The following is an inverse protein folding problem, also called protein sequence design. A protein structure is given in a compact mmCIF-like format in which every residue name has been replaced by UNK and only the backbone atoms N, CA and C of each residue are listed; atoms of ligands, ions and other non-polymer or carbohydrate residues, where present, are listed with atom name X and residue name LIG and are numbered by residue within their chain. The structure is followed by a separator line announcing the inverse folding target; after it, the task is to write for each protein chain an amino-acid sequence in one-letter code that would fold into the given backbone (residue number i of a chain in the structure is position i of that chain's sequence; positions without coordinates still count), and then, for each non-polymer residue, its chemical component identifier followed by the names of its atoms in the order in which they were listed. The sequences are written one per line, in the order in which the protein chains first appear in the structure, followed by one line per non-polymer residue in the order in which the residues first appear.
data_IF_410610549790
#
_entry.id   IF_410610549790
#
_cell.length_a   1.000
_cell.length_b   1.000
_cell.length_c   1.000
_cell.angle_alpha   90.00
_cell.angle_beta   90.00
_cell.angle_gamma   90.00
#
_symmetry.space_group_name_H-M   'P 1'
#
loop_
_entity.id
_entity.type
_entity.pdbx_description
1 polymer ?
#
# COMPACT_ATOMS: atom_id res chain seq x y z
N UNK A 1 2.45 -6.07 -17.30
CA UNK A 1 2.13 -7.29 -16.29
C UNK A 1 1.65 -8.40 -17.30
N UNK A 2 0.54 -7.76 -17.63
CA UNK A 2 -0.29 -9.29 -18.19
C UNK A 2 0.17 -9.78 -19.21
N UNK A 3 0.63 -9.20 -20.62
CA UNK A 3 1.01 -10.12 -21.88
C UNK A 3 2.21 -10.31 -21.54
N UNK A 4 3.25 -10.12 -20.51
CA UNK A 4 4.38 -10.71 -20.23
C UNK A 4 4.14 -11.98 -18.67
N UNK A 5 3.28 -11.84 -18.22
CA UNK A 5 3.26 -13.04 -17.30
C UNK A 5 4.13 -12.40 -15.87
N UNK A 6 4.04 -11.09 -15.68
CA UNK A 6 4.75 -10.87 -14.39
C UNK A 6 3.57 -10.46 -13.53
N UNK A 7 3.81 -11.54 -12.33
CA UNK A 7 3.18 -11.28 -11.20
C UNK A 7 3.54 -10.13 -10.52
N UNK A 8 3.13 -8.79 -10.23
CA UNK A 8 3.55 -7.83 -9.25
C UNK A 8 2.32 -7.66 -7.71
N UNK A 9 3.21 -8.18 -6.73
CA UNK A 9 1.90 -7.56 -5.56
C UNK A 9 1.76 -6.16 -5.83
N UNK A 10 0.10 -5.77 -5.89
CA UNK A 10 -0.33 -4.34 -5.97
C UNK A 10 -0.80 -3.85 -4.62
N UNK A 11 -0.83 -2.94 -4.15
CA UNK A 11 -1.49 -2.74 -3.05
C UNK A 11 -2.04 -1.03 -3.21
N UNK A 12 -3.64 -1.12 -3.33
CA UNK A 12 -4.09 0.32 -3.53
C UNK A 12 -4.22 1.33 -2.63
N UNK A 13 -3.74 2.23 -2.89
CA UNK A 13 -3.72 3.58 -2.02
C UNK A 13 -4.90 4.68 -2.73
N UNK A 14 -6.06 4.87 -1.28
CA UNK A 14 -7.26 5.28 -2.27
C UNK A 14 -8.16 5.67 -1.05
N UNK A 15 -8.71 7.12 -1.43
CA UNK A 15 -9.88 7.09 -0.78
C UNK A 15 -11.18 6.09 -0.54
N UNK A 16 -11.01 5.92 1.40
CA UNK A 16 -11.48 4.71 1.04
C UNK A 16 -13.06 4.40 1.41
N UNK A 17 -13.91 3.58 0.97
CA UNK A 17 -15.19 4.05 0.82
C UNK A 17 -16.19 4.06 2.03
N UNK A 18 -16.45 5.51 2.63
CA UNK A 18 -16.73 5.72 3.66
C UNK A 18 -16.99 7.51 3.45
N UNK A 19 -17.73 7.64 4.29
CA UNK A 19 -18.09 9.45 4.95
C UNK A 19 -16.78 9.45 5.38
N UNK A 20 -16.30 11.23 5.21
CA UNK A 20 -15.35 11.61 5.56
C UNK A 20 -15.53 13.04 6.00
N UNK A 21 -15.56 13.64 7.36
CA UNK A 21 -15.90 14.81 7.66
C UNK A 21 -15.29 16.27 7.00
N UNK A 22 -15.56 17.44 7.05
CA UNK A 22 -15.04 18.05 6.90
C UNK A 22 -14.15 18.82 7.58
N UNK A 23 -12.92 19.17 6.82
CA UNK A 23 -11.83 19.44 7.88
C UNK A 23 -10.71 20.21 6.85
N UNK A 24 -9.45 20.50 7.73
CA UNK A 24 -8.37 21.02 6.48
C UNK A 24 -7.67 19.62 5.86
N UNK A 25 -7.51 19.98 4.27
CA UNK A 25 -6.77 19.16 3.74
C UNK A 25 -5.81 18.20 4.33
N UNK A 26 -5.00 18.63 5.38
CA UNK A 26 -4.06 17.70 6.62
C UNK A 26 -4.85 17.02 6.97
N UNK A 27 -5.92 17.02 7.60
CA UNK A 27 -6.86 16.00 8.64
C UNK A 27 -7.15 15.29 7.36
N UNK A 28 -7.61 15.39 6.59
CA UNK A 28 -8.65 14.78 5.75
C UNK A 28 -7.08 13.96 5.03
N UNK A 29 -6.18 14.05 4.82
CA UNK A 29 -4.67 13.12 4.18
C UNK A 29 -4.44 12.48 5.00
N UNK A 30 -4.32 12.79 6.61
CA UNK A 30 -4.06 11.74 7.71
C UNK A 30 -5.27 10.73 7.64
N UNK A 31 -6.42 11.54 7.53
CA UNK A 31 -7.57 10.27 7.89
C UNK A 31 -7.74 8.81 6.91
N UNK A 32 -7.69 9.60 5.72
CA UNK A 32 -7.35 8.91 4.45
C UNK A 32 -5.96 8.16 4.57
N UNK A 33 -4.81 8.59 5.32
CA UNK A 33 -3.81 7.48 5.27
C UNK A 33 -2.75 7.84 3.62
N UNK A 34 -3.01 8.84 3.62
CA UNK A 34 -1.98 9.68 2.73
C UNK A 34 -1.33 10.69 3.06
N UNK A 35 -0.84 11.11 4.32
CA UNK A 35 0.03 11.51 5.11
C UNK A 35 1.62 10.86 4.87
N UNK A 36 2.66 11.41 5.20
CA UNK A 36 4.22 11.00 5.00
C UNK A 36 4.47 9.46 5.79
N UNK A 37 3.66 9.70 6.90
CA UNK A 37 3.88 8.34 8.01
C UNK A 37 3.14 7.49 7.35
N UNK A 38 2.01 6.94 6.39
CA UNK A 38 1.03 6.21 5.98
C UNK A 38 1.60 5.33 5.26
N UNK A 39 2.51 6.72 4.54
CA UNK A 39 2.89 6.45 2.86
C UNK A 39 4.05 5.00 3.04
N UNK A 40 4.65 6.06 4.23
CA UNK A 40 6.42 5.12 4.82
C UNK A 40 5.96 3.59 5.33
N UNK A 41 4.57 3.80 5.83
CA UNK A 41 4.13 2.48 6.23
C UNK A 41 3.56 1.81 5.70
N UNK A 42 2.86 2.06 4.19
CA UNK A 42 2.50 1.41 2.98
C UNK A 42 3.61 0.65 2.69
N UNK A 43 4.45 1.85 2.63
CA UNK A 43 6.05 0.87 1.86
C UNK A 43 6.64 0.02 2.64
N UNK A 44 6.87 0.00 4.25
CA UNK A 44 7.72 -1.12 4.36
C UNK A 44 7.04 -1.93 4.87
N UNK A 45 5.39 -2.08 5.14
CA UNK A 45 4.36 -3.28 4.52
C UNK A 45 4.89 -4.34 3.40
N UNK A 46 4.77 -3.38 2.43
CA UNK A 46 4.89 -4.26 1.14
C UNK A 46 6.79 -4.72 1.25
N UNK A 47 7.20 -4.49 1.47
CA UNK A 47 9.27 -4.71 1.70
C UNK A 47 8.93 -6.29 2.40
N UNK A 48 9.66 -7.14 1.83
CA UNK A 48 9.75 -8.42 2.42
C UNK A 48 10.84 -8.29 3.67
N UNK A 49 10.93 -8.45 5.02
CA UNK A 49 11.41 -8.36 6.43
C UNK A 49 12.85 -9.23 5.63
N UNK A 50 13.87 -8.14 6.41
CA UNK A 50 15.29 -8.00 6.00
C UNK A 50 16.01 -9.37 5.60
N UNK A 51 15.74 -10.31 5.22
CA UNK A 51 16.39 -11.98 5.46
C UNK A 51 15.40 -12.63 4.32
N UNK A 52 13.94 -12.59 3.83
CA UNK A 52 13.52 -13.26 3.56
C UNK A 52 13.59 -13.98 2.46
N UNK A 53 14.12 -15.13 1.96
CA UNK A 53 14.37 -16.04 0.94
C UNK A 53 13.32 -15.83 0.32
N UNK A 54 12.78 -15.69 -0.90
CA UNK A 54 11.19 -16.39 -1.63
C UNK A 54 11.38 -17.89 -2.14
N UNK A 55 10.84 -18.61 -1.15
CA UNK A 55 10.67 -20.44 -1.65
C UNK A 55 9.50 -20.00 -2.80
N UNK A 56 10.46 -20.51 -3.70
CA UNK A 56 9.02 -21.06 -5.41
C UNK A 56 9.15 -22.60 -4.89
N UNK A 57 7.19 -22.37 -4.74
CA UNK A 57 6.82 -23.93 -4.94
C UNK A 57 6.06 -24.23 -5.94
N UNK A 58 6.90 -25.00 -6.70
CA UNK A 58 6.18 -25.52 -7.83
C UNK A 58 5.10 -26.44 -7.65
N UNK A 59 4.23 -26.85 -8.40
CA UNK A 59 3.42 -27.78 -8.83
C UNK A 59 2.29 -27.35 -9.74
#
# INVERSE_FOLDING_TARGET
MADHGYQAQVKRLGIPDRWIEHGSQKELYIECGFDDKALVAAVKEMLPAKGAKRITMAT
#
